data_IF_164264433594
#
_entry.id   IF_164264433594
#
_cell.length_a   1.000
_cell.length_b   1.000
_cell.length_c   1.000
_cell.angle_alpha   90.00
_cell.angle_beta   90.00
_cell.angle_gamma   90.00
#
_symmetry.space_group_name_H-M   'P 1'
#
loop_
_entity.id
_entity.type
_entity.pdbx_description
1 polymer ?
#
# COMPACT_ATOMS: atom_id res chain seq x y z
N UNK A 1 22.47 4.52 8.39
CA UNK A 1 21.77 5.13 8.00
C UNK A 1 20.06 4.88 8.05
N UNK A 2 19.08 5.96 8.39
CA UNK A 2 18.12 5.54 8.74
C UNK A 2 17.01 5.48 7.81
N UNK A 3 16.45 4.28 7.43
CA UNK A 3 14.79 3.89 6.31
C UNK A 3 14.32 5.25 6.07
N UNK A 4 14.42 6.12 5.19
CA UNK A 4 13.62 7.15 5.13
C UNK A 4 12.09 6.80 4.30
N UNK A 5 11.66 5.58 4.50
CA UNK A 5 10.65 4.89 3.51
C UNK A 5 9.58 4.07 4.77
N UNK A 6 10.32 4.33 5.57
CA UNK A 6 9.82 3.23 7.28
C UNK A 6 8.55 3.81 8.01
N UNK A 7 7.57 3.29 8.02
CA UNK A 7 6.32 4.08 9.03
C UNK A 7 5.52 2.77 9.61
N UNK A 8 5.50 2.62 10.95
CA UNK A 8 4.52 1.57 11.42
C UNK A 8 3.19 1.61 11.17
N UNK A 9 2.42 0.42 11.14
CA UNK A 9 1.41 0.31 10.77
C UNK A 9 0.47 1.26 11.94
N UNK A 10 -0.57 1.69 11.42
CA UNK A 10 -1.56 2.68 12.20
C UNK A 10 -0.66 4.34 12.80
N UNK A 11 0.35 4.38 12.31
CA UNK A 11 1.42 5.37 12.50
C UNK A 11 0.40 6.50 11.66
N UNK A 12 0.35 7.94 12.07
CA UNK A 12 0.12 9.20 11.56
C UNK A 12 0.58 8.90 9.85
N UNK A 13 -0.04 9.21 8.60
CA UNK A 13 0.70 9.52 7.27
C UNK A 13 1.67 10.98 8.09
N UNK A 14 2.90 10.85 7.45
CA UNK A 14 3.70 12.50 7.60
C UNK A 14 5.00 12.30 6.27
N UNK A 15 4.68 11.80 5.61
CA UNK A 15 5.38 11.41 3.67
C UNK A 15 5.67 12.54 2.96
N UNK A 16 3.99 13.00 2.85
CA UNK A 16 3.62 14.18 2.22
C UNK A 16 2.68 15.62 3.57
N UNK A 17 2.43 16.23 2.90
CA UNK A 17 1.21 17.19 3.51
C UNK A 17 0.18 16.78 2.90
N UNK A 18 -0.58 16.56 3.76
CA UNK A 18 -2.11 16.42 3.30
C UNK A 18 -3.48 17.65 3.97
N UNK A 19 -4.27 17.47 3.14
CA UNK A 19 -5.97 18.03 3.68
C UNK A 19 -6.06 17.00 5.17
N UNK A 20 -6.02 16.18 5.02
CA UNK A 20 -7.14 15.21 5.67
C UNK A 20 -5.86 13.98 6.57
N UNK A 21 -6.08 13.80 7.66
CA UNK A 21 -5.57 12.92 8.77
C UNK A 21 -5.55 11.69 7.74
N UNK A 22 -4.29 10.49 7.23
CA UNK A 22 -4.50 9.60 6.41
C UNK A 22 -3.49 9.01 7.66
N UNK A 23 -3.50 7.28 7.79
CA UNK A 23 -3.06 5.68 8.17
C UNK A 23 -2.20 5.25 7.61
N UNK A 24 -0.57 5.17 8.04
CA UNK A 24 0.29 4.53 7.71
C UNK A 24 -0.42 3.04 7.50
N UNK A 25 0.17 2.12 6.39
CA UNK A 25 -0.31 -0.03 6.61
C UNK A 25 1.12 0.01 5.33
N UNK A 26 1.69 -1.13 5.76
CA UNK A 26 2.41 -1.78 4.73
C UNK A 26 3.95 -0.93 4.49
N UNK A 27 4.45 0.07 5.24
CA UNK A 27 5.75 0.92 5.03
C UNK A 27 7.08 0.17 5.71
N UNK A 28 7.12 -1.10 5.12
CA UNK A 28 7.89 -1.71 5.67
C UNK A 28 9.69 -1.38 5.68
N UNK A 29 9.99 -1.59 6.43
CA UNK A 29 11.80 -1.40 6.30
C UNK A 29 12.55 -2.36 6.77
N UNK A 30 14.32 -2.80 6.02
CA UNK A 30 14.73 -3.50 6.36
C UNK A 30 15.01 -3.70 8.30
N UNK A 31 15.51 -4.69 8.15
CA UNK A 31 16.19 -4.84 10.30
C UNK A 31 15.32 -4.55 10.94
N UNK A 32 13.80 -4.87 10.49
CA UNK A 32 12.80 -4.89 11.47
C UNK A 32 11.30 -5.95 11.11
N UNK A 33 11.22 -6.97 12.33
CA UNK A 33 9.88 -7.28 12.21
C UNK A 33 8.79 -7.24 11.88
N UNK A 34 8.23 -7.81 10.88
CA UNK A 34 6.68 -7.22 10.76
C UNK A 34 5.79 -8.39 10.96
N UNK A 35 3.99 -8.13 11.40
CA UNK A 35 3.48 -9.30 11.44
C UNK A 35 3.01 -10.66 9.96
N UNK A 36 3.61 -11.57 10.33
CA UNK A 36 3.15 -12.14 8.95
C UNK A 36 1.98 -13.82 9.58
N UNK A 37 1.00 -13.84 8.37
CA UNK A 37 0.17 -14.49 7.96
C UNK A 37 -0.62 -14.72 6.78
N UNK A 38 -1.36 -15.66 7.32
CA UNK A 38 -2.59 -15.69 6.09
C UNK A 38 -3.23 -14.36 5.53
N UNK A 39 -3.12 -14.44 4.51
CA UNK A 39 -3.87 -13.02 3.79
C UNK A 39 -5.12 -13.28 2.91
N UNK A 40 -6.52 -13.44 2.72
CA UNK A 40 -6.69 -13.94 1.89
C UNK A 40 -7.14 -13.14 0.45
N UNK A 41 -6.94 -14.47 -0.34
CA UNK A 41 -7.05 -13.89 -1.87
C UNK A 41 -8.10 -13.16 -2.69
N UNK A 42 -9.22 -13.05 -2.06
CA UNK A 42 -10.00 -12.00 -2.58
C UNK A 42 -9.53 -10.45 -2.40
N UNK A 43 -8.90 -10.36 -1.14
CA UNK A 43 -8.26 -9.36 -0.60
C UNK A 43 -6.89 -8.96 -1.48
N UNK A 44 -6.45 -9.69 -2.00
CA UNK A 44 -4.99 -9.52 -2.63
C UNK A 44 -5.77 -8.96 -4.20
N UNK A 45 -6.74 -9.53 -4.95
CA UNK A 45 -7.43 -9.05 -6.02
C UNK A 45 -7.23 -8.05 -5.93
N UNK A 46 -8.72 -7.45 -4.73
CA UNK A 46 -8.91 -6.34 -4.67
C UNK A 46 -7.83 -5.59 -4.70
N UNK A 47 -6.49 -5.28 -4.07
CA UNK A 47 -5.54 -4.54 -3.95
C UNK A 47 -4.89 -4.66 -5.02
N UNK A 48 -4.78 -5.60 -5.69
CA UNK A 48 -4.54 -5.34 -7.33
C UNK A 48 -5.21 -4.38 -8.17
N UNK A 49 -6.47 -4.63 -8.18
CA UNK A 49 -7.37 -3.79 -9.06
C UNK A 49 -6.89 -2.30 -8.10
N UNK A 50 -7.17 -1.94 -6.95
CA UNK A 50 -6.78 -0.21 -6.12
C UNK A 50 -5.75 0.53 -7.16
N UNK A 51 -4.57 -0.29 -7.72
CA UNK A 51 -3.79 -0.41 -8.35
C UNK A 51 -3.76 0.96 -10.01
N UNK A 52 -5.24 0.54 -10.22
CA UNK A 52 -5.54 1.49 -11.11
C UNK A 52 -5.58 3.24 -10.80
N UNK A 53 -6.24 3.33 -9.58
CA UNK A 53 -6.21 4.46 -9.34
C UNK A 53 -5.14 4.86 -8.08
N UNK A 54 -3.78 4.69 -8.24
CA UNK A 54 -2.67 5.09 -7.53
C UNK A 54 -2.97 6.45 -7.31
N UNK A 55 -2.84 7.26 -5.69
CA UNK A 55 -2.18 8.12 -5.76
C UNK A 55 -0.43 8.52 -4.95
N UNK A 56 -0.02 9.55 -5.64
CA UNK A 56 0.77 9.79 -4.45
C UNK A 56 2.26 9.19 -5.75
N UNK A 57 1.74 9.45 -6.80
CA UNK A 57 2.88 8.54 -7.95
C UNK A 57 4.38 9.54 -8.24
N UNK A 58 5.16 8.44 -7.62
CA UNK A 58 6.28 9.51 -8.04
C UNK A 58 7.34 9.13 -8.86
N UNK A 59 7.95 9.74 -9.84
CA UNK A 59 9.15 9.19 -10.59
C UNK A 59 10.24 8.32 -10.21
N UNK A 60 10.49 7.65 -9.23
CA UNK A 60 11.29 6.70 -8.42
C UNK A 60 10.16 5.40 -7.77
N UNK A 61 10.79 4.60 -8.38
CA UNK A 61 10.20 2.79 -7.92
C UNK A 61 10.94 2.98 -6.45
N UNK A 62 10.30 2.43 -5.42
CA UNK A 62 10.43 1.73 -4.52
C UNK A 62 10.94 -0.09 -4.36
N UNK A 63 12.38 0.10 -3.94
CA UNK A 63 13.13 -1.43 -4.04
C UNK A 63 12.10 -2.45 -2.59
N UNK A 64 12.51 -3.23 -2.97
CA UNK A 64 11.96 -4.34 -1.91
C UNK A 64 13.37 -4.61 -1.24
N UNK A 65 12.99 -3.75 0.06
CA UNK A 65 14.40 -4.09 0.84
C UNK A 65 14.84 -6.17 1.42
N UNK A 66 14.14 -6.46 1.09
CA UNK A 66 13.96 -8.23 1.56
C UNK A 66 14.18 -9.30 0.73
N UNK A 67 14.30 -9.20 -0.08
CA UNK A 67 14.35 -9.51 -1.60
C UNK A 67 15.77 -9.21 -2.49
N UNK A 68 16.00 -10.02 -3.80
CA UNK A 68 16.22 -9.60 -4.77
C UNK A 68 15.53 -9.14 -5.96
N UNK A 69 14.58 -9.24 -5.61
CA UNK A 69 13.58 -8.57 -7.28
C UNK A 69 14.02 -7.62 -7.39
N UNK A 70 13.71 -7.30 -8.94
CA UNK A 70 14.30 -6.19 -9.49
C UNK A 70 13.05 -5.51 -9.78
N UNK A 71 13.07 -3.46 -9.01
CA UNK A 71 12.11 -3.15 -9.51
C UNK A 71 11.84 -2.43 -11.36
N UNK A 72 10.82 -2.13 -11.59
CA UNK A 72 9.69 -2.28 -10.79
C UNK A 72 9.08 -3.60 -10.89
N UNK A 73 8.71 -4.21 -9.71
CA UNK A 73 7.87 -5.44 -9.34
C UNK A 73 6.73 -5.59 -10.39
N UNK A 74 6.68 -6.23 -10.87
CA UNK A 74 5.36 -7.00 -12.04
C UNK A 74 4.79 -7.85 -11.69
N UNK A 75 3.36 -7.37 -11.53
CA UNK A 75 2.45 -9.12 -10.95
C UNK A 75 1.55 -8.72 -12.12
N UNK A 76 1.36 -10.15 -12.40
CA UNK A 76 -0.10 -10.63 -13.31
C UNK A 76 -1.10 -10.48 -12.36
N UNK A 77 -2.33 -9.52 -13.41
CA UNK A 77 -3.46 -9.62 -12.36
C UNK A 77 -4.29 -9.16 -13.20
N UNK A 78 -6.21 -9.21 -13.07
CA UNK A 78 -6.94 -9.45 -13.69
C UNK A 78 -7.73 -7.33 -14.19
N UNK A 79 -6.89 -6.88 -14.51
CA UNK A 79 -7.08 -5.44 -15.00
C UNK A 79 -6.71 -5.62 -16.26
N UNK A 80 -7.29 -4.09 -16.88
CA UNK A 80 -7.13 -3.97 -18.40
C UNK A 80 -5.98 -4.08 -19.31
N UNK A 81 -4.68 -3.96 -18.57
CA UNK A 81 -2.95 -3.81 -19.06
C UNK A 81 -2.82 -5.51 -18.56
N UNK A 82 -3.71 -5.87 -18.05
CA UNK A 82 -2.72 -7.72 -18.00
C UNK A 82 -1.66 -8.10 -16.05
N UNK A 83 -1.69 -6.87 -16.07
CA UNK A 83 -0.80 -6.96 -14.96
C UNK A 83 -0.53 -5.11 -14.05
N UNK A 84 0.08 -5.47 -13.23
CA UNK A 84 0.43 -3.99 -12.44
C UNK A 84 1.77 -4.12 -11.98
N UNK A 85 2.22 -2.40 -11.88
CA UNK A 85 3.55 -2.45 -11.74
C UNK A 85 3.64 -1.70 -10.25
N UNK A 86 4.43 -2.24 -9.19
CA UNK A 86 4.71 -1.82 -8.15
C UNK A 86 5.25 -1.03 -7.53
N UNK A 87 5.42 -0.62 -6.38
CA UNK A 87 6.50 1.23 -5.83
C UNK A 87 6.25 1.65 -6.47
N UNK A 88 5.90 2.83 -7.10
CA UNK A 88 5.40 3.89 -7.71
C UNK A 88 4.41 5.24 -7.61
N UNK A 89 3.83 4.05 -6.29
CA UNK A 89 2.69 4.80 -5.81
C UNK A 89 2.12 4.17 -4.25
N UNK A 90 1.24 5.14 -3.76
CA UNK A 90 0.27 4.73 -2.76
C UNK A 90 -1.65 4.40 -3.29
N UNK A 91 -1.47 3.19 -2.55
CA UNK A 91 -2.91 2.84 -2.49
C UNK A 91 -3.57 3.46 -1.12
N UNK A 92 -4.46 4.30 -1.44
CA UNK A 92 -6.10 4.76 -0.23
C UNK A 92 -7.19 4.40 -0.40
N UNK A 93 -7.52 3.77 1.12
CA UNK A 93 -8.94 3.73 0.95
C UNK A 93 -9.69 4.28 2.42
N UNK A 94 -11.00 4.59 2.06
CA UNK A 94 -11.64 4.76 3.20
C UNK A 94 -12.29 3.46 3.36
N UNK A 95 -12.15 3.65 5.01
CA UNK A 95 -12.82 2.64 5.73
C UNK A 95 -14.46 2.87 6.22
N UNK A 96 -15.31 2.02 6.59
CA UNK A 96 -16.82 1.89 7.12
C UNK A 96 -16.50 3.19 8.06
N UNK A 97 -15.63 3.40 8.93
CA UNK A 97 -15.48 4.51 10.48
C UNK A 97 -15.14 5.39 9.64
N UNK A 98 -14.81 6.00 8.65
CA UNK A 98 -13.74 6.97 7.97
C UNK A 98 -12.52 7.24 8.02
N UNK A 99 -11.94 6.49 8.58
CA UNK A 99 -10.22 6.15 8.43
C UNK A 99 -9.99 5.84 7.46
N UNK A 100 -9.21 6.76 7.26
CA UNK A 100 -8.34 6.94 5.85
C UNK A 100 -6.73 6.20 5.41
N UNK A 101 -6.34 4.83 5.45
CA UNK A 101 -6.04 4.34 5.14
C UNK A 101 -4.93 4.90 3.78
N UNK A 102 -3.79 4.83 3.96
CA UNK A 102 -2.39 4.64 3.13
C UNK A 102 -1.39 3.74 2.61
N UNK A 103 -1.27 3.06 2.00
CA UNK A 103 0.01 2.19 1.88
C UNK A 103 0.48 2.22 0.22
N UNK A 104 2.16 1.94 0.12
CA UNK A 104 3.01 1.49 -0.76
C UNK A 104 2.24 0.91 -1.22
N UNK A 105 2.32 0.98 -3.09
CA UNK A 105 1.68 -0.05 -4.00
C UNK A 105 2.55 -1.67 -3.64
N UNK A 106 3.54 -1.01 -3.60
CA UNK A 106 4.76 -2.30 -2.81
C UNK A 106 4.04 -3.61 -1.48
N UNK A 107 2.98 -3.17 -0.91
CA UNK A 107 2.20 -3.74 0.20
C UNK A 107 1.82 -5.06 -0.40
N UNK A 108 1.43 -5.04 -1.63
CA UNK A 108 1.05 -6.36 -2.41
C UNK A 108 2.23 -7.58 -2.84
N UNK A 109 3.72 -6.89 -2.49
CA UNK A 109 4.79 -7.80 -3.11
C UNK A 109 5.04 -8.29 -1.60
N UNK A 110 4.94 -7.59 -0.20
CA UNK A 110 4.77 -7.81 1.00
C UNK A 110 4.20 -9.21 1.52
N UNK A 111 2.99 -8.76 0.92
CA UNK A 111 2.06 -9.51 1.28
C UNK A 111 2.22 -11.16 0.32
N UNK A 112 2.57 -10.74 -0.66
CA UNK A 112 2.38 -12.48 -1.52
C UNK A 112 3.84 -13.21 -0.91
N UNK A 113 5.34 -12.33 -1.39
CA UNK A 113 6.28 -12.81 -0.81
C UNK A 113 6.84 -12.71 -0.05
N UNK A 114 6.70 -12.11 0.88
CA UNK A 114 6.88 -11.66 2.54
C UNK A 114 6.03 -12.19 3.24
N UNK A 115 4.45 -12.86 3.26
CA UNK A 115 3.58 -12.95 3.85
C UNK A 115 3.24 -12.12 4.64
N UNK A 116 3.78 -10.74 4.69
CA UNK A 116 2.97 -9.62 5.38
C UNK A 116 1.63 -9.79 5.56
N UNK A 117 1.14 -9.79 7.25
CA UNK A 117 -0.50 -9.66 7.36
C UNK A 117 -0.12 -8.53 8.06
N UNK A 118 -1.46 -7.61 6.78
CA UNK A 118 -2.12 -6.72 6.87
C UNK A 118 -2.73 -6.41 8.77
N UNK A 119 -3.10 -5.22 9.00
CA UNK A 119 -3.93 -5.13 10.13
C UNK A 119 -5.46 -5.37 9.51
N UNK A 120 -6.51 -6.13 10.61
CA UNK A 120 -7.63 -6.34 10.22
C UNK A 120 -8.43 -4.84 9.51
N UNK A 121 -8.28 -4.25 10.30
CA UNK A 121 -8.67 -3.15 9.65
C UNK A 121 -8.80 -2.87 8.01
N UNK A 122 -7.48 -2.65 8.22
CA UNK A 122 -6.79 -2.49 6.65
C UNK A 122 -7.65 -2.97 5.56
N UNK A 123 -7.42 -4.40 6.15
CA UNK A 123 -8.12 -5.97 5.33
C UNK A 123 -9.93 -5.79 4.84
N UNK A 124 -10.27 -5.16 5.96
CA UNK A 124 -12.02 -4.56 5.95
C UNK A 124 -11.93 -3.13 4.74
N UNK A 125 -11.14 -2.74 5.36
CA UNK A 125 -11.07 -1.24 3.99
C UNK A 125 -10.75 -1.68 3.04
N UNK A 126 -10.02 -2.46 2.29
CA UNK A 126 -10.12 -2.88 1.30
C UNK A 126 -10.72 -3.82 0.81
N UNK A 127 -11.20 -4.60 1.49
CA UNK A 127 -13.26 -4.80 0.95
C UNK A 127 -14.22 -4.50 1.04
N UNK A 128 -14.69 -4.23 1.93
CA UNK A 128 -15.98 -3.62 1.64
C UNK A 128 -15.90 -1.30 1.62
N UNK A 129 -14.44 -0.86 2.12
CA UNK A 129 -14.17 0.52 2.27
C UNK A 129 -14.31 0.64 0.59
N UNK A 130 -14.33 2.07 0.59
CA UNK A 130 -14.86 3.50 -0.54
C UNK A 130 -13.27 3.61 -1.50
N UNK A 131 -13.55 4.52 -2.71
CA UNK A 131 -12.03 4.87 -2.99
C UNK A 131 -11.72 6.44 -2.91
N UNK A 132 -10.60 6.54 -2.43
CA UNK A 132 -10.61 8.07 -1.56
C UNK A 132 -11.05 9.04 -2.77
N UNK A 133 -11.95 9.83 -2.54
CA UNK A 133 -12.07 10.74 -3.30
C UNK A 133 -11.37 12.22 -3.33
N UNK A 134 -11.48 13.46 -4.14
CA UNK A 134 -10.76 14.50 -4.58
C UNK A 134 -10.10 15.31 -3.32
N UNK A 135 -10.77 14.68 -2.21
CA UNK A 135 -10.67 15.56 -0.68
C UNK A 135 -9.02 14.64 0.04
N UNK A 136 -8.68 13.52 -0.48
CA UNK A 136 -7.46 12.41 -0.06
C UNK A 136 -6.16 13.07 -0.69
N UNK A 137 -6.38 14.34 -1.67
CA UNK A 137 -5.72 14.63 -2.66
C UNK A 137 -4.45 15.35 -1.42
N UNK A 138 -3.17 15.94 -2.37
CA UNK A 138 -2.47 16.89 -2.05
C UNK A 138 -2.80 18.18 -1.95
N UNK A 139 -2.32 19.16 -1.69
CA UNK A 139 -2.62 20.63 -1.74
C UNK A 139 -1.35 20.99 -2.99
N UNK A 140 -2.27 21.28 -4.39
CA UNK A 140 -0.85 21.06 -5.27
C UNK A 140 0.01 22.16 -5.17
#
# INVERSE_FOLDING_TARGET
MGDMTFFSDFSNYRYRATLVPMVNIGWLGAGRSFPTGPVPTDVIEKLMLLTEDLHNIMRGVHDCEFCQEESPIRLAAKVPRGYVSLGMGELHRIDVDETIFTAPSLVIHYIIQHNYQPPENFIRAVREGRPCDGRCGNEE
#
